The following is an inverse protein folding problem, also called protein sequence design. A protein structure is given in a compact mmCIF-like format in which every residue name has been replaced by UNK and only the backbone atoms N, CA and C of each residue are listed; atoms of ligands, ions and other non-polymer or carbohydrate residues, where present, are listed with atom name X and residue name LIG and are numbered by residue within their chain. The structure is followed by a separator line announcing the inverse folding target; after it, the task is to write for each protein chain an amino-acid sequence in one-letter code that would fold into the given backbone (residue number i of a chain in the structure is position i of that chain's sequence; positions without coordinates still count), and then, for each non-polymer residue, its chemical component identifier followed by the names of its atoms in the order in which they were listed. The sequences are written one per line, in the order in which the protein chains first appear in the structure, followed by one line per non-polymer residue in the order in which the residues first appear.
data_IF_185910683871
#
_entry.id   IF_185910683871
#
_cell.length_a   1.000
_cell.length_b   1.000
_cell.length_c   1.000
_cell.angle_alpha   90.00
_cell.angle_beta   90.00
_cell.angle_gamma   90.00
#
_symmetry.space_group_name_H-M   'P 1'
#
loop_
_entity.id
_entity.type
_entity.pdbx_description
1 polymer ?
#
# COMPACT_ATOMS: atom_id res chain seq x y z
N UNK A 1 30.55 -39.60 -11.34
CA UNK A 1 29.65 -38.71 -12.34
C UNK A 1 29.08 -37.69 -11.62
N UNK A 2 29.45 -36.33 -12.57
CA UNK A 2 28.70 -34.81 -11.97
C UNK A 2 27.45 -34.72 -11.83
N UNK A 3 27.27 -34.02 -11.08
CA UNK A 3 26.12 -32.80 -11.00
C UNK A 3 26.27 -31.83 -10.12
N UNK A 4 26.70 -31.05 -10.99
CA UNK A 4 26.92 -29.24 -10.46
C UNK A 4 25.53 -28.45 -10.14
N UNK A 5 25.75 -27.42 -9.01
CA UNK A 5 25.14 -26.35 -8.92
C UNK A 5 23.73 -26.20 -8.98
N UNK A 6 22.89 -25.84 -8.84
CA UNK A 6 22.45 -24.28 -8.08
C UNK A 6 22.35 -23.25 -7.31
N UNK A 7 22.94 -22.00 -7.49
CA UNK A 7 22.63 -21.06 -6.76
C UNK A 7 21.37 -20.78 -6.49
N UNK A 8 21.59 -21.00 -5.26
CA UNK A 8 19.88 -19.54 -4.82
C UNK A 8 20.54 -18.48 -4.27
N UNK A 9 20.18 -17.89 -5.14
CA UNK A 9 20.55 -16.31 -5.41
C UNK A 9 19.78 -15.16 -4.09
N UNK A 10 20.57 -14.55 -3.29
CA UNK A 10 20.37 -13.53 -2.21
C UNK A 10 19.08 -12.84 -2.90
N UNK A 11 17.98 -13.37 -2.08
CA UNK A 11 16.50 -12.91 -2.34
C UNK A 11 16.76 -11.61 -1.25
N UNK A 12 16.17 -10.38 -1.72
CA UNK A 12 16.01 -9.58 -0.91
C UNK A 12 14.75 -9.81 0.21
N UNK A 13 14.85 -10.02 1.25
CA UNK A 13 13.91 -10.45 1.93
C UNK A 13 12.82 -9.31 2.18
N UNK A 14 12.30 -9.36 0.97
CA UNK A 14 10.84 -7.87 1.79
C UNK A 14 10.13 -8.47 3.12
N UNK A 15 9.85 -7.36 3.67
CA UNK A 15 8.88 -7.52 5.34
C UNK A 15 7.41 -7.26 4.78
N UNK A 16 7.05 -8.61 5.17
CA UNK A 16 5.56 -9.41 5.09
C UNK A 16 4.50 -8.53 5.74
N UNK A 17 3.29 -8.15 4.96
CA UNK A 17 2.53 -7.27 5.54
C UNK A 17 1.86 -8.41 6.63
N UNK A 18 1.50 -8.39 7.63
CA UNK A 18 0.91 -9.21 9.13
C UNK A 18 -0.99 -8.66 8.76
N UNK A 19 -1.48 -10.36 8.65
CA UNK A 19 -2.96 -9.44 8.27
C UNK A 19 -3.84 -10.20 9.48
N UNK A 20 -5.16 -9.88 9.39
CA UNK A 20 -6.36 -10.17 10.09
C UNK A 20 -7.52 -10.68 9.21
N UNK A 21 -8.37 -11.41 9.91
CA UNK A 21 -9.69 -11.63 8.86
C UNK A 21 -10.14 -10.50 9.53
N UNK A 22 -11.15 -9.62 8.70
CA UNK A 22 -11.77 -8.82 8.50
C UNK A 22 -12.92 -9.22 9.92
N UNK A 23 -13.45 -8.01 10.88
CA UNK A 23 -14.64 -8.37 11.55
C UNK A 23 -16.17 -8.38 11.40
N UNK A 24 -16.27 -7.26 10.47
CA UNK A 24 -17.47 -7.19 9.96
C UNK A 24 -17.93 -6.90 8.85
N UNK A 25 -18.59 -7.92 7.80
CA UNK A 25 -19.00 -7.88 6.56
C UNK A 25 -19.35 -6.42 5.91
N UNK A 26 -19.32 -5.18 6.78
CA UNK A 26 -20.16 -4.00 6.42
C UNK A 26 -18.69 -3.10 5.76
N UNK A 27 -19.49 -2.07 4.47
CA UNK A 27 -18.12 -1.71 3.89
C UNK A 27 -17.54 -0.76 5.22
N UNK A 28 -16.41 -0.59 5.37
CA UNK A 28 -15.74 -0.47 6.11
C UNK A 28 -14.27 0.06 5.26
N UNK A 29 -13.60 1.64 5.38
CA UNK A 29 -12.86 2.43 5.24
C UNK A 29 -11.54 1.96 5.99
N UNK A 30 -10.30 1.86 5.59
CA UNK A 30 -9.08 1.71 6.39
C UNK A 30 -8.17 2.41 6.13
N UNK A 31 -7.59 2.91 7.01
CA UNK A 31 -6.13 4.06 6.85
C UNK A 31 -5.81 4.22 8.04
N UNK A 32 -4.67 4.04 7.12
CA UNK A 32 -2.76 3.86 7.95
C UNK A 32 -1.75 4.57 7.35
N UNK A 33 -1.10 5.31 8.30
CA UNK A 33 -0.32 6.21 8.23
C UNK A 33 0.99 6.03 8.97
N UNK A 34 2.10 6.26 8.11
CA UNK A 34 3.57 6.22 9.25
C UNK A 34 4.63 7.04 8.09
N UNK A 35 5.58 7.18 9.07
CA UNK A 35 6.80 8.71 8.64
C UNK A 35 7.90 6.99 7.75
N UNK A 36 8.13 7.83 6.49
CA UNK A 36 9.72 6.87 5.86
C UNK A 36 10.40 7.99 6.19
N UNK A 37 10.73 7.98 7.60
CA UNK A 37 12.25 8.55 7.86
C UNK A 37 11.43 10.26 8.09
N UNK A 38 12.30 11.40 8.40
CA UNK A 38 11.97 12.28 8.83
C UNK A 38 11.24 13.52 7.67
N UNK A 39 11.28 13.31 6.66
CA UNK A 39 10.73 14.26 5.15
C UNK A 39 10.11 13.16 4.75
N UNK A 40 9.32 12.32 4.72
CA UNK A 40 8.94 11.23 4.12
C UNK A 40 7.23 10.69 5.12
N UNK A 41 5.96 10.40 4.23
CA UNK A 41 5.17 9.62 4.98
C UNK A 41 4.20 8.59 3.65
N UNK A 42 4.07 7.88 4.66
CA UNK A 42 3.79 6.86 3.62
C UNK A 42 1.69 6.64 3.81
N UNK A 43 0.82 6.63 3.44
CA UNK A 43 -0.30 6.71 3.79
C UNK A 43 -1.22 5.55 2.52
N UNK A 44 -1.71 4.63 3.07
CA UNK A 44 -2.49 3.39 2.99
C UNK A 44 -3.81 3.72 3.27
N UNK A 45 -5.03 3.75 2.35
CA UNK A 45 -6.18 4.18 2.39
C UNK A 45 -6.66 2.67 1.52
N UNK A 46 -7.81 1.69 2.47
CA UNK A 46 -8.12 0.83 1.26
C UNK A 46 -9.63 0.09 2.30
N UNK A 47 -10.18 -0.59 1.33
CA UNK A 47 -11.84 -1.05 1.57
C UNK A 47 -11.40 -2.81 1.18
N UNK A 48 -11.49 -3.56 2.52
CA UNK A 48 -11.05 -4.85 2.75
C UNK A 48 -11.98 -5.57 2.29
N UNK A 49 -11.68 -6.85 1.58
CA UNK A 49 -12.20 -7.89 1.20
C UNK A 49 -12.28 -8.75 2.10
N UNK A 50 -11.03 -9.15 2.70
CA UNK A 50 -11.25 -10.64 3.57
C UNK A 50 -10.00 -10.74 4.42
N UNK A 51 -9.31 -10.39 4.17
CA UNK A 51 -8.29 -9.41 5.47
C UNK A 51 -7.98 -7.93 5.79
N UNK A 52 -7.64 -7.43 6.78
CA UNK A 52 -7.04 -6.44 7.50
C UNK A 52 -5.87 -6.28 8.15
N UNK A 53 -4.86 -5.26 7.42
CA UNK A 53 -3.64 -5.66 7.89
C UNK A 53 -3.62 -4.94 9.68
N UNK A 54 -2.43 -5.43 9.91
CA UNK A 54 -2.68 -5.29 11.55
C UNK A 54 -1.84 -3.95 11.12
N UNK A 55 -1.76 -2.93 12.38
CA UNK A 55 -0.98 -1.73 13.13
C UNK A 55 -0.11 -2.11 12.84
N UNK A 56 0.67 -2.73 13.84
CA UNK A 56 2.19 -3.13 13.95
C UNK A 56 2.88 -3.74 12.69
N UNK A 57 2.10 -4.44 12.16
CA UNK A 57 2.26 -4.70 9.77
C UNK A 57 2.85 -4.01 9.72
N UNK A 58 1.90 -3.08 9.50
CA UNK A 58 2.11 -1.95 8.82
C UNK A 58 3.26 -1.14 9.44
N UNK A 59 3.23 -0.61 10.76
CA UNK A 59 4.45 -0.22 11.11
C UNK A 59 5.69 -0.62 10.76
N UNK A 60 5.94 -1.89 10.60
CA UNK A 60 7.13 -2.77 10.38
C UNK A 60 7.60 -2.53 8.92
N UNK A 61 6.51 -2.77 7.73
CA UNK A 61 6.80 -2.59 6.97
C UNK A 61 7.31 -1.20 6.41
N UNK A 62 6.30 -0.20 6.83
CA UNK A 62 6.59 1.50 6.48
C UNK A 62 8.38 1.57 7.09
N UNK A 63 8.60 0.97 7.91
CA UNK A 63 10.07 0.93 8.37
C UNK A 63 11.25 0.12 7.45
N UNK A 64 10.54 -0.68 6.90
CA UNK A 64 11.69 -1.54 6.03
C UNK A 64 11.30 -0.81 4.71
N UNK A 65 10.71 0.13 4.52
CA UNK A 65 10.70 0.84 3.15
C UNK A 65 11.39 1.90 3.19
N UNK A 66 12.08 2.48 4.74
CA UNK A 66 12.38 3.64 5.33
C UNK A 66 13.76 3.76 4.70
N UNK A 67 14.22 4.54 3.72
CA UNK A 67 16.02 4.70 3.35
C UNK A 67 16.06 3.72 2.18
N UNK A 68 15.21 3.56 1.08
CA UNK A 68 15.18 3.10 0.20
C UNK A 68 15.16 4.03 -0.86
N UNK A 69 16.07 4.28 -1.82
CA UNK A 69 16.41 5.02 -3.32
C UNK A 69 15.85 4.94 -4.46
N UNK A 70 14.27 4.70 -3.98
CA UNK A 70 13.40 4.17 -5.37
C UNK A 70 12.77 5.83 -4.95
N UNK A 71 12.49 6.42 -6.43
CA UNK A 71 11.60 7.24 -6.47
C UNK A 71 10.31 7.77 -5.53
N UNK A 72 9.47 8.81 -5.53
CA UNK A 72 8.17 8.82 -4.99
C UNK A 72 6.86 7.56 -5.73
N UNK A 73 7.53 7.98 -7.00
CA UNK A 73 6.44 7.24 -8.05
C UNK A 73 6.41 5.07 -8.22
N UNK A 74 7.73 5.37 -7.76
CA UNK A 74 8.63 3.70 -7.88
C UNK A 74 8.23 3.12 -6.55
N UNK A 75 8.03 4.12 -5.66
CA UNK A 75 7.43 3.70 -4.21
C UNK A 75 6.50 3.20 -3.84
N UNK A 76 5.52 3.90 -4.60
CA UNK A 76 3.70 4.58 -4.05
C UNK A 76 3.89 3.05 -4.84
N UNK A 77 4.08 2.71 -6.67
CA UNK A 77 3.90 1.78 -7.30
C UNK A 77 4.22 0.40 -6.59
N UNK A 78 4.96 -0.05 -5.85
CA UNK A 78 5.73 -0.90 -4.97
C UNK A 78 4.93 -1.52 -3.87
N UNK A 79 4.25 0.14 -2.98
CA UNK A 79 3.22 -0.63 -2.02
C UNK A 79 2.13 -0.93 -2.12
N UNK A 80 1.64 -0.32 -3.55
CA UNK A 80 -0.11 -0.97 -4.48
C UNK A 80 0.32 -2.11 -4.26
N UNK A 81 1.26 -2.66 -5.33
CA UNK A 81 1.28 -4.27 -5.95
C UNK A 81 1.23 -4.86 -4.63
N UNK A 82 2.36 -4.70 -3.53
CA UNK A 82 2.57 -5.70 -2.67
C UNK A 82 0.86 -5.54 -1.66
N UNK A 83 0.45 -4.56 -1.65
CA UNK A 83 -0.73 -4.65 -0.92
C UNK A 83 -1.75 -5.22 -2.16
N UNK A 84 -2.10 -4.96 -2.88
CA UNK A 84 -2.62 -6.01 -3.97
C UNK A 84 -2.10 -7.80 -4.33
N UNK A 85 -1.36 -7.68 -3.69
CA UNK A 85 -0.87 -9.25 -3.36
C UNK A 85 -1.39 -9.66 -2.55
N UNK A 86 -1.20 -9.17 -1.24
CA UNK A 86 -1.03 -9.91 0.20
C UNK A 86 -2.59 -9.46 0.89
N UNK A 87 -3.32 -8.03 0.66
CA UNK A 87 -4.49 -7.79 1.17
C UNK A 87 -5.75 -8.74 0.46
N UNK A 88 -5.13 -8.08 -1.11
CA UNK A 88 -6.73 -8.27 -2.59
C UNK A 88 -7.78 -7.49 -1.94
N UNK A 89 -7.50 -5.97 -1.43
CA UNK A 89 -8.76 -4.91 -0.90
C UNK A 89 -9.57 -5.11 -2.49
N UNK A 90 -10.71 -4.69 -2.30
CA UNK A 90 -11.61 -4.05 -3.24
C UNK A 90 -11.50 -3.10 -4.33
N UNK A 91 -11.00 -1.96 -3.03
CA UNK A 91 -10.29 -0.91 -3.61
C UNK A 91 -9.32 -0.14 -2.55
N UNK A 92 -8.02 -0.04 -3.09
CA UNK A 92 -6.91 0.97 -2.20
C UNK A 92 -6.24 2.06 -2.80
N UNK A 93 -6.03 2.80 -2.16
CA UNK A 93 -4.92 4.00 -2.28
C UNK A 93 -3.70 3.75 -1.84
N UNK A 94 -2.17 4.47 -2.14
CA UNK A 94 -1.16 4.11 -1.73
C UNK A 94 -0.85 6.23 -1.89
N UNK A 95 -0.87 6.93 -1.00
CA UNK A 95 -0.31 7.61 -1.04
C UNK A 95 1.07 8.15 -0.47
N UNK A 96 2.53 8.57 -1.23
CA UNK A 96 3.61 8.79 -0.84
C UNK A 96 3.64 10.71 -0.58
N UNK A 97 3.75 10.91 0.07
CA UNK A 97 3.83 12.25 0.68
C UNK A 97 5.69 12.53 1.00
N UNK A 98 6.58 13.75 0.17
CA UNK A 98 7.82 13.74 0.48
C UNK A 98 7.99 15.21 0.84
N UNK A 99 7.90 16.22 1.88
CA UNK A 99 8.93 16.82 1.58
C UNK A 99 10.32 17.82 2.17
N UNK A 100 10.44 18.23 0.72
CA UNK A 100 12.01 18.62 0.04
C UNK A 100 12.13 19.80 0.00
N UNK A 101 13.44 20.56 0.37
CA UNK A 101 13.72 21.79 -0.26
C UNK A 101 12.22 23.18 -0.49
N UNK A 102 11.14 22.72 1.15
CA UNK A 102 10.00 23.43 0.93
C UNK A 102 9.28 23.25 -0.31
N UNK A 103 9.41 21.75 -1.17
CA UNK A 103 8.41 21.58 -2.23
C UNK A 103 7.89 20.54 -1.31
N UNK A 104 6.63 19.61 -1.77
CA UNK A 104 5.44 18.99 -1.20
C UNK A 104 5.72 18.05 -2.37
N UNK A 105 5.84 17.18 -2.46
CA UNK A 105 5.89 15.97 -3.56
C UNK A 105 4.93 15.10 -3.31
N UNK A 106 4.02 14.63 -3.92
CA UNK A 106 3.05 13.80 -3.05
C UNK A 106 2.44 12.83 -4.55
N UNK A 107 2.50 11.49 -4.06
CA UNK A 107 2.32 10.46 -4.97
C UNK A 107 1.20 9.58 -4.92
N UNK A 108 0.04 9.71 -5.63
CA UNK A 108 -0.81 8.80 -5.63
C UNK A 108 -1.42 7.79 -6.09
N UNK A 109 -1.15 6.80 -5.96
CA UNK A 109 -1.95 5.38 -6.82
C UNK A 109 -2.66 5.01 -6.05
N UNK A 110 -4.17 4.39 -7.18
CA UNK A 110 -5.33 3.97 -6.94
C UNK A 110 -5.42 3.06 -7.77
N UNK A 111 -5.87 1.57 -7.00
CA UNK A 111 -6.52 0.82 -7.65
C UNK A 111 -7.90 0.07 -7.15
N UNK A 112 -8.87 -0.96 -7.80
CA UNK A 112 -9.74 -1.01 -7.51
C UNK A 112 -10.39 -2.64 -8.26
N UNK A 113 -11.32 -3.44 -7.33
CA UNK A 113 -11.64 -4.48 -8.59
C UNK A 113 -12.84 -4.38 -9.51
N UNK A 114 -12.84 -4.84 -10.55
CA UNK A 114 -13.26 -4.60 -11.55
C UNK A 114 -14.81 -5.07 -11.85
N UNK A 115 -15.62 -3.35 -11.59
CA UNK A 115 -16.89 -3.28 -11.42
C UNK A 115 -17.54 -2.83 -9.61
N UNK A 116 -16.13 -2.93 -8.50
CA UNK A 116 -16.72 -2.44 -7.80
C UNK A 116 -16.85 -0.53 -7.41
N UNK A 117 -18.31 -0.28 -7.25
CA UNK A 117 -18.21 0.93 -6.64
C UNK A 117 -18.87 0.84 -5.43
N UNK A 118 -18.46 2.36 -4.42
CA UNK A 118 -19.08 2.43 -3.50
C UNK A 118 -19.09 4.30 -3.16
N UNK A 119 -19.70 4.73 -3.90
CA UNK A 119 -19.39 6.29 -3.77
C UNK A 119 -19.00 6.84 -2.64
N UNK A 120 -20.03 6.86 -1.27
CA UNK A 120 -20.40 6.82 -0.26
C UNK A 120 -18.98 6.80 0.63
N UNK A 121 -18.19 5.45 0.22
CA UNK A 121 -16.70 5.18 0.82
C UNK A 121 -15.32 6.06 -0.12
N UNK A 122 -15.89 6.32 -1.61
CA UNK A 122 -14.98 7.15 -2.24
C UNK A 122 -15.01 8.14 -2.10
N UNK A 123 -15.94 9.06 -1.39
CA UNK A 123 -15.93 10.41 -0.81
C UNK A 123 -15.44 10.35 -0.04
N UNK A 124 -15.42 10.30 1.08
CA UNK A 124 -15.11 9.66 2.67
C UNK A 124 -13.61 9.26 2.37
N UNK A 125 -13.16 8.85 1.83
CA UNK A 125 -11.46 8.42 1.47
C UNK A 125 -10.58 9.65 0.66
N UNK A 126 -11.62 11.02 -0.05
CA UNK A 126 -11.84 11.96 -0.61
C UNK A 126 -11.18 11.65 -2.13
N UNK A 127 -11.14 10.64 -2.71
CA UNK A 127 -11.12 10.06 -3.81
C UNK A 127 -12.84 10.88 -4.80
N UNK A 128 -12.27 11.81 -5.71
CA UNK A 128 -13.34 12.83 -6.66
C UNK A 128 -14.67 11.96 -7.28
N UNK A 129 -15.65 11.97 -7.44
CA UNK A 129 -16.39 10.98 -8.13
C UNK A 129 -16.19 11.24 -9.69
N UNK A 130 -15.91 10.16 -9.84
CA UNK A 130 -15.68 9.49 -11.43
C UNK A 130 -16.90 9.99 -12.20
N UNK A 131 -17.06 11.17 -12.92
CA UNK A 131 -18.36 11.22 -13.90
C UNK A 131 -17.96 10.25 -15.02
N UNK A 132 -19.08 9.27 -15.24
CA UNK A 132 -19.26 8.65 -16.82
C UNK A 132 -19.30 9.61 -17.58
N UNK A 133 -18.99 10.15 -18.49
CA UNK A 133 -19.07 10.71 -19.76
C UNK A 133 -20.43 10.17 -20.55
#
# INVERSE_FOLDING_TARGET
MTSTAHSSANEPTRPLLRTTPVPSRMGTLVTLSAPLGTAAHLTLAYVPDRLVLTRDGFAAYATGQAGQTLSPEALAAVVADDVANELVPKWQRVTVAIVTDGVTHTVVVEDRQPGWEHPSLLTAAGTPPMTKS
#
